data_IF_355766081035
#
_entry.id   IF_355766081035
#
_cell.length_a   1.000
_cell.length_b   1.000
_cell.length_c   1.000
_cell.angle_alpha   90.00
_cell.angle_beta   90.00
_cell.angle_gamma   90.00
#
_symmetry.space_group_name_H-M   'P 1'
#
loop_
_entity.id
_entity.type
_entity.pdbx_description
1 polymer ?
#
# COMPACT_ATOMS: atom_id res chain seq x y z
N UNK A 1 -1.61 -14.31 -4.99
CA UNK A 1 -0.50 -14.38 -4.18
C UNK A 1 -0.31 -12.39 -4.31
N UNK A 2 -0.01 -12.07 -4.04
CA UNK A 2 0.04 -10.15 -4.32
C UNK A 2 1.54 -9.86 -5.17
N UNK A 3 2.05 -10.44 -5.88
CA UNK A 3 3.20 -10.93 -6.51
C UNK A 3 4.47 -9.84 -6.02
N UNK A 4 3.49 -8.20 -5.99
CA UNK A 4 4.49 -7.08 -6.47
C UNK A 4 5.19 -6.76 -5.25
N UNK A 5 4.19 -6.77 -3.95
CA UNK A 5 4.28 -6.66 -2.84
C UNK A 5 5.13 -7.41 -1.61
N UNK A 6 5.54 -8.94 -2.17
CA UNK A 6 6.19 -9.78 -1.59
C UNK A 6 7.39 -9.44 -2.04
N UNK A 7 7.90 -9.12 -2.75
CA UNK A 7 9.38 -8.84 -3.11
C UNK A 7 10.04 -7.39 -3.46
N UNK A 8 9.22 -6.60 -2.15
CA UNK A 8 9.95 -5.32 -2.13
C UNK A 8 10.90 -5.19 -0.95
N UNK A 9 11.89 -4.49 -1.05
CA UNK A 9 12.67 -4.36 -0.12
C UNK A 9 12.37 -3.78 0.69
N UNK A 10 13.24 -3.35 1.98
CA UNK A 10 12.83 -2.00 2.96
C UNK A 10 13.31 -0.46 2.45
N UNK A 11 12.43 0.29 2.56
CA UNK A 11 12.16 1.20 2.30
C UNK A 11 11.43 1.69 0.32
N UNK A 12 10.96 0.62 -0.27
CA UNK A 12 10.66 0.58 -1.41
C UNK A 12 9.05 1.26 -1.24
N UNK A 13 8.43 1.86 -2.02
CA UNK A 13 7.18 2.21 -2.41
C UNK A 13 6.30 2.53 -3.62
N UNK A 14 4.99 2.19 -3.56
CA UNK A 14 4.55 2.28 -4.32
C UNK A 14 3.06 2.65 -4.25
N UNK A 15 2.34 3.35 -5.35
CA UNK A 15 0.74 3.89 -5.13
C UNK A 15 -0.29 2.91 -5.48
N UNK A 16 -1.19 2.61 -4.97
CA UNK A 16 -2.35 2.41 -4.84
C UNK A 16 -3.76 3.28 -5.42
N UNK A 17 -3.30 3.19 -6.25
CA UNK A 17 -4.95 4.02 -7.29
C UNK A 17 -6.44 3.12 -7.28
N UNK A 18 -7.09 3.88 -6.39
CA UNK A 18 -8.41 3.30 -6.49
C UNK A 18 -9.72 4.03 -6.65
N UNK A 19 -11.05 4.11 -6.60
CA UNK A 19 -12.01 4.92 -6.90
C UNK A 19 -12.42 5.53 -5.32
N UNK A 20 -12.01 4.32 -4.54
CA UNK A 20 -12.12 4.84 -3.12
C UNK A 20 -11.04 4.60 -1.80
N UNK A 21 -10.97 4.70 -0.91
CA UNK A 21 -10.15 4.51 0.18
C UNK A 21 -9.84 2.40 0.23
N UNK A 22 -8.90 2.43 -0.36
CA UNK A 22 -8.73 0.91 -0.58
C UNK A 22 -8.78 0.04 0.56
N UNK A 23 -9.13 0.18 1.57
CA UNK A 23 -9.04 -0.46 3.52
C UNK A 23 -8.79 -1.97 2.97
N UNK A 24 -9.32 -2.67 2.59
CA UNK A 24 -9.41 -4.18 2.19
C UNK A 24 -7.96 -4.49 2.12
N UNK A 25 -7.70 -4.02 0.73
CA UNK A 25 -6.51 -4.24 0.53
C UNK A 25 -5.18 -3.62 0.88
N UNK A 26 -5.43 -2.78 1.38
CA UNK A 26 -4.10 -2.14 2.82
C UNK A 26 -4.24 -3.16 4.09
N UNK A 27 -5.58 -3.79 4.68
CA UNK A 27 -5.53 -4.67 5.55
C UNK A 27 -4.47 -6.48 5.38
N UNK A 28 -4.81 -6.50 3.83
CA UNK A 28 -4.22 -7.68 2.95
C UNK A 28 -2.81 -7.50 3.41
N UNK A 29 -2.11 -6.24 2.66
CA UNK A 29 -0.83 -6.34 2.89
C UNK A 29 -0.25 -6.24 3.68
N UNK A 30 -1.06 -5.33 5.32
CA UNK A 30 -0.20 -5.38 6.60
C UNK A 30 -0.28 -7.52 7.08
N UNK A 31 -1.05 -8.26 6.06
CA UNK A 31 -0.48 -9.46 6.42
C UNK A 31 0.26 -10.26 6.04
N UNK A 32 1.49 -9.30 5.21
CA UNK A 32 2.87 -9.80 4.09
C UNK A 32 3.67 -9.63 5.54
N UNK A 33 4.74 -10.17 5.63
CA UNK A 33 5.82 -10.08 6.29
C UNK A 33 6.11 -8.71 6.10
N UNK A 34 6.83 -8.31 7.21
CA UNK A 34 7.84 -7.03 7.70
C UNK A 34 6.83 -5.69 8.00
N UNK A 35 6.92 -4.59 7.74
CA UNK A 35 6.48 -3.50 8.68
C UNK A 35 6.00 -2.96 7.19
N UNK A 36 4.59 -2.24 7.57
CA UNK A 36 4.06 -1.46 6.40
C UNK A 36 3.40 -0.32 6.80
N UNK A 37 4.15 0.76 6.15
CA UNK A 37 2.86 1.83 6.21
C UNK A 37 2.11 2.42 4.67
N UNK A 38 1.17 3.38 5.45
CA UNK A 38 0.20 4.13 4.16
C UNK A 38 -0.22 5.53 4.25
N UNK A 39 0.28 5.83 3.80
CA UNK A 39 -0.12 7.81 3.35
C UNK A 39 -1.12 7.72 2.19
N UNK A 40 -2.05 8.30 2.92
CA UNK A 40 -3.23 9.06 1.64
C UNK A 40 -2.62 10.26 1.24
N UNK A 41 -2.25 10.22 -0.07
CA UNK A 41 -1.67 11.23 -0.88
C UNK A 41 -2.87 12.18 -1.72
N UNK A 42 -4.12 11.14 -2.15
CA UNK A 42 -4.83 12.07 -2.65
C UNK A 42 -6.53 11.30 -1.98
N UNK A 43 -7.02 11.99 -1.73
CA UNK A 43 -8.50 11.76 -0.99
C UNK A 43 -10.30 12.51 -1.66
N UNK A 44 -9.58 11.69 -2.65
CA UNK A 44 -11.00 11.44 -4.00
C UNK A 44 -11.21 13.21 -4.36
N UNK A 45 -12.84 13.20 -4.61
CA UNK A 45 -13.56 11.83 -5.33
C UNK A 45 -13.22 11.36 -6.52
N UNK A 46 -12.54 12.18 -7.37
CA UNK A 46 -12.06 11.26 -8.48
C UNK A 46 -11.26 10.06 -8.58
N UNK A 47 -10.77 9.89 -7.63
CA UNK A 47 -9.86 8.64 -7.49
C UNK A 47 -8.66 8.79 -5.82
N UNK A 48 -8.33 7.86 -5.34
CA UNK A 48 -8.01 7.93 -4.20
C UNK A 48 -6.11 7.34 -4.45
N UNK A 49 -5.13 7.78 -4.29
CA UNK A 49 -3.82 7.54 -3.96
C UNK A 49 -3.19 7.39 -2.86
N UNK A 50 -3.03 6.09 -2.64
CA UNK A 50 -2.15 5.57 -1.42
C UNK A 50 -0.99 5.15 -1.34
N UNK A 51 -0.13 5.91 -0.77
CA UNK A 51 1.56 5.33 -1.18
C UNK A 51 1.62 4.34 -0.10
N UNK A 52 2.02 3.22 -0.18
CA UNK A 52 2.10 1.85 0.57
C UNK A 52 3.46 2.06 0.54
N UNK A 53 4.65 1.91 2.00
CA UNK A 53 5.61 1.23 1.77
C UNK A 53 5.90 0.59 2.78
N UNK A 54 6.89 -0.50 2.35
CA UNK A 54 7.71 -1.54 3.07
C UNK A 54 9.19 -0.86 4.03
N UNK A 55 8.62 -0.84 5.24
CA UNK A 55 9.55 -0.04 6.70
C UNK A 55 10.80 -1.04 6.50
N UNK A 56 10.51 -2.48 6.69
CA UNK A 56 11.63 -2.96 7.43
C UNK A 56 10.75 -4.50 7.27
N UNK A 57 11.97 -5.64 6.46
CA UNK A 57 11.80 -6.94 6.95
C UNK A 57 11.60 -7.61 7.87
#
# INVERSE_FOLDING_TARGET
>A
MLGAAGSMNAGESFIIRAPHLPRPLLAQIMQLPGEWTFEVLVDGPQYWDVRTTRVSL
#
